data_IF_126935591064
#
_entry.id   IF_126935591064
#
_cell.length_a   1.000
_cell.length_b   1.000
_cell.length_c   1.000
_cell.angle_alpha   90.00
_cell.angle_beta   90.00
_cell.angle_gamma   90.00
#
_symmetry.space_group_name_H-M   'P 1'
#
loop_
_entity.id
_entity.type
_entity.pdbx_description
1 polymer ?
#
# COMPACT_ATOMS: atom_id res chain seq x y z
N UNK A 1 -6.25 -7.03 5.46
CA UNK A 1 -6.29 -6.70 3.90
C UNK A 1 -6.30 -5.34 3.85
N UNK A 2 -6.85 -4.82 4.26
CA UNK A 2 -7.23 -2.84 3.84
C UNK A 2 -5.31 -2.15 4.35
N UNK A 3 -4.49 -2.76 5.43
CA UNK A 3 -3.43 -2.06 6.03
C UNK A 3 -2.10 -2.58 4.37
N UNK A 4 -2.16 -3.00 3.74
CA UNK A 4 -1.55 -3.47 2.62
C UNK A 4 -1.52 -2.75 1.65
N UNK A 5 -3.03 -2.30 1.13
CA UNK A 5 -3.55 -1.62 0.32
C UNK A 5 -2.88 -0.28 0.27
N UNK A 6 -3.21 0.07 1.88
CA UNK A 6 -2.59 1.49 2.10
C UNK A 6 -0.93 1.81 1.64
N UNK A 7 -0.40 0.37 2.38
CA UNK A 7 0.91 0.53 2.17
C UNK A 7 1.35 0.97 0.78
N UNK A 8 1.21 -0.25 -0.13
CA UNK A 8 1.37 -0.09 -1.65
C UNK A 8 0.95 1.35 -2.40
N UNK A 9 -0.57 1.60 -1.79
CA UNK A 9 -0.82 3.16 -2.33
C UNK A 9 0.78 4.11 -1.97
N UNK A 10 1.03 4.35 -0.72
CA UNK A 10 1.75 5.22 -0.28
C UNK A 10 3.45 4.84 -1.06
N UNK A 11 3.49 3.87 -0.89
CA UNK A 11 4.43 3.29 -1.53
C UNK A 11 4.15 4.10 -3.43
N UNK A 12 3.78 3.62 -3.66
CA UNK A 12 3.38 4.18 -5.25
C UNK A 12 3.40 5.94 -5.76
N UNK A 13 3.07 6.59 -4.29
CA UNK A 13 3.28 8.07 -4.27
C UNK A 13 4.57 8.19 -3.93
N UNK A 14 5.64 7.64 -3.43
CA UNK A 14 6.54 7.99 -2.84
C UNK A 14 7.92 8.29 -4.16
N UNK A 15 8.79 9.14 -4.34
CA UNK A 15 9.26 9.40 -5.43
C UNK A 15 10.97 8.64 -5.00
N UNK A 16 11.12 8.46 -4.28
CA UNK A 16 12.19 6.85 -4.12
C UNK A 16 11.96 6.22 -4.60
N UNK A 17 10.85 5.82 -4.61
CA UNK A 17 10.40 4.01 -5.45
C UNK A 17 10.75 4.31 -7.34
N UNK A 18 11.81 3.60 -7.87
CA UNK A 18 11.99 3.81 -8.90
C UNK A 18 10.67 3.68 -10.17
N UNK A 19 10.73 4.82 -11.05
CA UNK A 19 9.84 5.08 -11.82
C UNK A 19 9.94 3.58 -12.51
N UNK A 20 10.31 2.86 -13.12
CA UNK A 20 10.27 1.16 -13.58
C UNK A 20 9.58 0.39 -12.84
N UNK A 21 9.56 0.38 -11.35
CA UNK A 21 9.07 -0.14 -10.44
C UNK A 21 7.35 -0.10 -10.30
N UNK A 22 6.65 1.38 -10.27
CA UNK A 22 5.97 2.06 -10.50
C UNK A 22 4.77 1.95 -11.86
N UNK A 23 5.59 0.88 -13.21
CA UNK A 23 5.23 0.94 -14.31
C UNK A 23 4.35 -0.57 -14.53
N UNK A 24 5.29 -1.10 -13.12
CA UNK A 24 4.40 -2.48 -12.86
C UNK A 24 2.83 -2.97 -12.52
N UNK A 25 2.24 -2.30 -11.60
CA UNK A 25 1.05 -2.17 -10.98
C UNK A 25 0.56 -1.43 -12.19
N UNK A 26 0.93 -0.29 -13.09
CA UNK A 26 0.00 0.28 -13.83
C UNK A 26 -0.02 -0.41 -14.98
N UNK A 27 0.75 -1.40 -15.41
CA UNK A 27 0.84 -2.26 -16.88
C UNK A 27 -0.51 -3.38 -16.00
N UNK A 28 -0.64 -3.60 -15.20
CA UNK A 28 -1.61 -4.60 -14.23
C UNK A 28 -2.99 -3.87 -14.50
N UNK A 29 -2.88 -2.26 -13.89
CA UNK A 29 -4.44 -1.62 -14.06
C UNK A 29 -5.13 -1.25 -15.61
N UNK A 30 -3.73 -0.99 -16.71
CA UNK A 30 -4.10 -0.93 -18.38
C UNK A 30 -4.30 -2.17 -18.63
N UNK A 31 -3.87 -3.64 -18.45
CA UNK A 31 -4.16 -4.92 -18.68
C UNK A 31 -6.10 -4.83 -17.99
N UNK A 32 -6.40 -4.37 -17.36
CA UNK A 32 -7.92 -4.38 -16.75
C UNK A 32 -8.58 -3.66 -17.54
N UNK A 33 -8.37 -2.55 -18.38
CA UNK A 33 -8.81 -1.75 -19.30
C UNK A 33 -9.57 -1.87 -20.59
N UNK A 34 -8.31 -3.04 -21.21
CA UNK A 34 -7.85 -3.95 -22.20
C UNK A 34 -7.92 -4.91 -22.14
N UNK A 35 -9.06 -5.63 -21.94
CA UNK A 35 -9.09 -7.49 -21.83
C UNK A 35 -8.15 -8.23 -22.86
N UNK A 36 -8.79 -7.44 -24.21
CA UNK A 36 -8.40 -7.95 -25.56
C UNK A 36 -7.14 -7.70 -25.69
N UNK A 37 -6.44 -8.20 -25.05
CA UNK A 37 -4.81 -7.79 -25.59
C UNK A 37 -4.19 -9.18 -25.61
N UNK A 38 -4.79 -9.78 -24.39
CA UNK A 38 -4.26 -11.65 -24.41
C UNK A 38 -5.73 -12.50 -24.43
N UNK A 39 -5.61 -13.05 -25.65
CA UNK A 39 -6.38 -14.33 -25.94
C UNK A 39 -5.30 -15.66 -25.46
N UNK A 40 -5.68 -15.90 -24.32
CA UNK A 40 -5.32 -17.56 -24.12
C UNK A 40 -5.99 -17.92 -22.37
N UNK A 41 -5.00 -18.83 -21.80
CA UNK A 41 -5.64 -19.12 -20.41
C UNK A 41 -4.94 -18.09 -19.45
N UNK A 42 -4.60 -17.49 -19.81
CA UNK A 42 -4.42 -16.38 -18.65
C UNK A 42 -4.86 -15.23 -18.14
N UNK A 43 -6.32 -15.96 -17.04
CA UNK A 43 -7.10 -15.37 -16.43
C UNK A 43 -6.62 -13.82 -15.46
N UNK A 44 -7.52 -12.92 -16.12
CA UNK A 44 -6.75 -11.77 -15.50
C UNK A 44 -6.47 -11.69 -14.47
N UNK A 45 -6.65 -12.47 -13.27
CA UNK A 45 -6.17 -12.82 -12.05
C UNK A 45 -5.03 -13.46 -12.09
N UNK A 46 -4.24 -13.92 -13.01
CA UNK A 46 -2.82 -14.85 -12.68
C UNK A 46 -2.05 -13.36 -13.46
N UNK A 47 -2.48 -12.19 -13.67
CA UNK A 47 -1.55 -11.22 -15.01
C UNK A 47 -1.53 -10.38 -13.31
N UNK A 48 -2.65 -10.35 -12.73
CA UNK A 48 -2.54 -9.14 -11.43
C UNK A 48 -1.50 -9.43 -10.40
N UNK A 49 -1.64 -11.08 -10.43
CA UNK A 49 -0.86 -11.94 -9.34
C UNK A 49 0.40 -11.36 -9.03
N UNK A 50 1.09 -11.76 -10.81
CA UNK A 50 1.93 -11.94 -11.21
C UNK A 50 2.87 -10.75 -11.03
N UNK A 51 2.51 -9.41 -12.01
CA UNK A 51 2.57 -8.26 -11.68
C UNK A 51 2.63 -7.43 -10.16
N UNK A 52 2.22 -8.27 -9.62
CA UNK A 52 1.79 -7.38 -8.08
C UNK A 52 2.81 -8.05 -7.15
N UNK A 53 3.76 -10.05 -7.79
CA UNK A 53 4.41 -10.18 -6.91
C UNK A 53 5.86 -10.06 -7.31
N UNK A 54 5.83 -9.05 -8.51
CA UNK A 54 6.81 -8.41 -9.10
C UNK A 54 7.38 -7.14 -8.55
N UNK A 55 6.57 -6.44 -8.32
CA UNK A 55 6.59 -5.46 -7.60
C UNK A 55 6.81 -5.39 -6.25
N UNK A 56 6.23 -6.31 -5.54
CA UNK A 56 6.68 -6.88 -4.03
C UNK A 56 7.88 -7.36 -3.48
N UNK A 57 8.53 -7.54 -4.89
CA UNK A 57 9.96 -8.27 -4.98
C UNK A 57 11.04 -7.31 -5.21
N UNK A 58 10.33 -6.24 -6.04
CA UNK A 58 11.54 -5.14 -6.86
C UNK A 58 11.47 -4.12 -5.57
N UNK A 59 10.22 -3.69 -5.03
CA UNK A 59 10.78 -2.78 -4.20
C UNK A 59 11.32 -3.12 -2.63
N UNK A 60 12.37 -2.36 -2.28
CA UNK A 60 13.30 -2.21 -1.38
C UNK A 60 12.51 -2.88 -0.03
N UNK A 61 12.77 -3.53 0.92
CA UNK A 61 12.43 -3.44 2.34
C UNK A 61 12.65 -2.47 3.16
N UNK A 62 13.68 -1.69 2.97
CA UNK A 62 14.67 -0.57 4.09
C UNK A 62 12.95 0.30 3.52
N UNK A 63 12.25 0.50 2.37
CA UNK A 63 11.28 1.89 1.94
C UNK A 63 10.44 1.24 2.61
N UNK A 64 9.76 -0.56 2.79
CA UNK A 64 8.46 -1.12 3.43
C UNK A 64 8.37 -0.74 4.59
N UNK A 65 9.49 -1.05 5.37
CA UNK A 65 9.88 -0.78 6.88
C UNK A 65 9.40 0.68 7.10
N UNK A 66 10.60 1.85 6.47
CA UNK A 66 10.07 2.89 6.96
C UNK A 66 8.62 3.40 6.56
N UNK A 67 7.42 2.60 5.53
CA UNK A 67 6.35 3.22 5.76
C UNK A 67 5.41 1.85 6.50
N UNK A 68 5.73 0.87 6.68
CA UNK A 68 5.45 0.39 8.45
C UNK A 68 5.48 0.88 9.74
N UNK A 69 6.62 1.55 9.16
CA UNK A 69 6.89 1.89 10.76
C UNK A 69 6.32 3.32 10.87
N UNK A 70 5.74 4.49 9.78
CA UNK A 70 5.30 5.51 9.79
C UNK A 70 3.88 4.78 10.18
N UNK A 71 3.09 4.16 9.70
CA UNK A 71 2.07 3.36 9.95
C UNK A 71 1.88 2.84 11.25
N UNK A 72 2.63 2.74 11.63
CA UNK A 72 2.25 2.10 13.33
C UNK A 72 2.28 3.64 14.27
N UNK A 73 3.58 4.30 13.79
CA UNK A 73 3.77 6.15 14.21
C UNK A 73 1.84 6.66 14.67
N UNK A 74 1.42 6.62 13.35
CA UNK A 74 0.46 7.13 12.96
C UNK A 74 -1.10 6.89 14.00
N UNK A 75 -1.29 5.09 13.82
CA UNK A 75 -1.70 4.58 14.75
C UNK A 75 -1.56 4.78 16.18
N UNK A 76 -0.65 5.01 16.51
CA UNK A 76 -0.51 5.55 18.12
C UNK A 76 -0.24 6.86 18.92
N UNK A 77 -0.35 7.56 17.64
CA UNK A 77 -0.92 8.80 17.92
C UNK A 77 -2.24 8.98 17.83
N UNK A 78 -3.26 8.37 17.14
CA UNK A 78 -4.41 8.47 16.41
C UNK A 78 -5.00 7.85 18.02
N UNK A 79 -4.61 6.83 18.76
CA UNK A 79 -5.03 6.17 19.99
C UNK A 79 -4.77 6.55 21.03
N UNK A 80 -3.79 7.71 21.25
CA UNK A 80 -3.79 8.38 22.48
C UNK A 80 -4.23 10.02 22.26
N UNK A 81 -5.45 10.16 21.06
CA UNK A 81 -6.15 11.24 21.19
C UNK A 81 -7.23 10.53 21.65
N UNK A 82 -7.40 9.74 21.22
CA UNK A 82 -8.86 9.12 21.44
C UNK A 82 -8.90 8.75 23.10
N UNK A 83 -7.40 8.80 23.76
CA UNK A 83 -7.16 8.68 25.22
C UNK A 83 -7.23 9.64 25.68
N UNK A 84 -7.74 11.16 25.32
CA UNK A 84 -7.97 12.10 26.18
C UNK A 84 -8.95 12.31 26.87
N UNK A 85 -8.91 11.32 28.43
CA UNK A 85 -9.94 11.57 29.06
C UNK A 85 -9.63 12.84 30.07
N UNK A 86 -10.72 13.87 29.23
CA UNK A 86 -11.32 15.01 30.60
C UNK A 86 -11.31 14.29 31.61
N UNK A 87 -10.80 14.71 32.57
CA UNK A 87 -10.67 14.88 34.23
C UNK A 87 -11.47 15.99 34.63
N UNK A 88 -12.46 15.90 34.76
CA UNK A 88 -13.59 16.35 35.58
C UNK A 88 -13.12 16.42 36.92
N UNK A 89 -12.29 17.61 37.38
CA UNK A 89 -12.16 17.81 38.87
C UNK A 89 -13.20 18.57 39.98
N UNK A 90 -13.76 17.42 40.39
CA UNK A 90 -14.54 17.95 41.75
C UNK A 90 -14.04 18.69 42.90
N UNK A 91 -14.36 20.19 42.87
CA UNK A 91 -14.09 20.64 44.23
C UNK A 91 -15.11 19.80 45.14
N UNK A 92 -15.13 19.51 46.55
CA UNK A 92 -15.41 19.62 47.81
C UNK A 92 -16.15 20.82 48.38
#
# INVERSE_FOLDING_TARGET
MVKQLQLIIRLLKDKRVHPLIKVLPFLSLIYLIYPDFVPGPFDDAVVIGLFMQFFMSLVPDDLVDEHRYEQEAERIKTDQEDTIIEGEFWEE
#
